data_IF_100877588019
#
_entry.id   IF_100877588019
#
_cell.length_a   1.000
_cell.length_b   1.000
_cell.length_c   1.000
_cell.angle_alpha   90.00
_cell.angle_beta   90.00
_cell.angle_gamma   90.00
#
_symmetry.space_group_name_H-M   'P 1'
#
loop_
_entity.id
_entity.type
_entity.pdbx_description
1 polymer ?
#
# COMPACT_ATOMS: atom_id res chain seq x y z
N UNK A 1 21.72 52.69 14.39
CA UNK A 1 21.62 51.81 13.55
C UNK A 1 21.87 50.47 14.41
N UNK A 2 20.86 49.57 14.30
CA UNK A 2 21.04 48.40 14.84
C UNK A 2 21.48 47.36 13.74
N UNK A 3 22.15 46.30 13.87
CA UNK A 3 21.87 44.73 13.36
C UNK A 3 22.87 44.20 14.29
N UNK A 4 21.95 43.43 14.87
CA UNK A 4 22.23 42.10 15.63
C UNK A 4 22.20 41.36 14.62
N UNK A 5 23.09 40.64 14.04
CA UNK A 5 23.16 39.51 13.52
C UNK A 5 23.03 38.04 14.33
N UNK A 6 21.72 37.80 14.23
CA UNK A 6 21.38 36.61 14.50
C UNK A 6 21.86 35.32 13.48
N UNK A 7 23.00 35.12 13.87
CA UNK A 7 23.05 34.03 13.04
C UNK A 7 22.60 32.52 13.72
N UNK A 8 21.48 32.00 12.57
CA UNK A 8 20.74 30.31 12.94
C UNK A 8 21.66 29.62 12.41
N UNK A 9 22.05 29.01 13.74
CA UNK A 9 22.90 27.72 13.03
C UNK A 9 21.94 26.63 12.71
N UNK A 10 21.65 26.60 11.86
CA UNK A 10 20.67 25.03 11.13
C UNK A 10 21.66 23.91 11.56
N UNK A 11 21.35 23.56 12.36
CA UNK A 11 22.21 21.90 13.23
C UNK A 11 21.64 21.40 11.56
N UNK A 12 22.03 20.66 10.32
CA UNK A 12 21.50 20.16 9.53
C UNK A 12 22.16 18.08 10.65
N UNK A 13 20.86 18.03 11.14
CA UNK A 13 21.10 15.87 11.57
C UNK A 13 21.51 15.54 10.59
N UNK A 14 22.76 15.12 10.88
CA UNK A 14 23.53 14.30 9.61
C UNK A 14 23.44 12.70 10.15
N UNK A 15 22.75 12.01 9.83
CA UNK A 15 22.46 10.73 10.08
C UNK A 15 23.00 9.75 9.15
N UNK A 16 23.92 8.77 9.80
CA UNK A 16 24.93 7.76 9.10
C UNK A 16 24.15 7.25 8.12
N UNK A 17 24.97 6.71 6.76
CA UNK A 17 24.20 5.62 5.98
C UNK A 17 24.59 4.53 6.59
N UNK A 18 23.50 3.91 5.65
CA UNK A 18 23.10 2.29 5.78
C UNK A 18 22.92 1.80 4.68
N UNK A 19 23.84 0.94 3.91
CA UNK A 19 23.91 0.63 2.71
C UNK A 19 23.49 -1.38 2.69
N UNK A 20 22.67 -1.73 2.01
CA UNK A 20 21.76 -3.19 1.97
C UNK A 20 22.21 -3.77 0.21
N UNK A 21 22.89 -4.80 0.51
CA UNK A 21 23.37 -5.37 -0.65
C UNK A 21 22.09 -6.05 -0.57
N UNK A 22 21.15 -6.61 -1.98
CA UNK A 22 20.35 -7.26 -2.40
C UNK A 22 20.43 -7.59 -3.88
N UNK A 23 19.66 -8.83 -4.15
CA UNK A 23 19.27 -9.52 -5.76
C UNK A 23 19.32 -8.76 -6.69
N UNK A 24 18.31 -7.61 -6.20
CA UNK A 24 17.73 -6.40 -7.26
C UNK A 24 18.67 -5.30 -7.26
N UNK A 25 19.70 -4.74 -6.12
CA UNK A 25 20.57 -3.95 -6.17
C UNK A 25 21.21 -3.49 -4.62
N UNK A 26 21.67 -2.35 -4.71
CA UNK A 26 22.18 -2.08 -3.36
C UNK A 26 20.71 -0.94 -2.93
N UNK A 27 20.75 -0.94 -1.94
CA UNK A 27 19.71 0.31 -1.09
C UNK A 27 20.35 0.89 0.20
N UNK A 28 20.24 2.07 0.04
CA UNK A 28 21.17 3.11 0.89
C UNK A 28 19.87 3.43 1.53
N UNK A 29 19.62 3.55 2.81
CA UNK A 29 18.79 4.31 3.96
C UNK A 29 19.78 5.11 4.65
N UNK A 30 19.38 5.17 5.82
CA UNK A 30 19.96 6.12 7.40
C UNK A 30 19.83 6.06 8.59
N UNK A 31 20.61 5.65 9.25
CA UNK A 31 19.80 5.54 10.92
C UNK A 31 19.54 6.30 11.56
N UNK A 32 18.90 5.89 12.37
CA UNK A 32 18.22 7.08 13.54
C UNK A 32 18.11 6.49 14.71
N UNK A 33 18.86 7.49 15.65
CA UNK A 33 19.02 7.15 17.30
C UNK A 33 18.07 8.57 17.62
N UNK A 34 17.12 8.27 18.29
CA UNK A 34 16.46 8.80 19.54
C UNK A 34 16.37 8.90 21.07
N UNK A 35 17.47 8.14 21.49
CA UNK A 35 17.73 8.34 22.98
C UNK A 35 17.08 6.94 23.00
N UNK A 36 17.45 6.67 24.72
CA UNK A 36 16.85 5.79 25.07
C UNK A 36 15.62 5.65 26.13
N UNK A 37 15.68 6.97 26.44
CA UNK A 37 14.49 7.96 27.94
C UNK A 37 13.03 7.25 27.16
N UNK A 38 12.25 6.65 27.45
CA UNK A 38 11.22 5.43 27.20
C UNK A 38 9.89 6.90 27.43
N UNK A 39 10.13 7.66 28.37
CA UNK A 39 9.38 9.17 28.88
C UNK A 39 9.12 10.09 27.40
N UNK A 40 10.24 10.02 26.63
CA UNK A 40 10.22 11.01 25.56
C UNK A 40 9.41 10.58 24.45
N UNK A 41 8.65 11.70 23.80
CA UNK A 41 7.44 11.18 22.63
C UNK A 41 8.26 10.35 21.64
N UNK A 42 9.69 10.39 21.64
CA UNK A 42 10.34 9.44 20.33
C UNK A 42 11.17 8.71 21.46
N UNK A 43 12.03 7.23 21.17
CA UNK A 43 12.68 6.76 21.50
C UNK A 43 13.04 6.21 20.99
N UNK A 44 14.34 4.85 20.92
CA UNK A 44 15.12 4.02 19.80
C UNK A 44 15.67 4.04 18.57
N UNK A 45 16.09 3.10 18.26
CA UNK A 45 17.24 3.41 17.23
C UNK A 45 16.16 2.41 16.21
N UNK A 46 17.09 2.66 14.63
CA UNK A 46 16.74 1.70 13.59
C UNK A 46 17.21 2.32 12.52
N UNK A 47 17.62 1.50 11.17
CA UNK A 47 18.11 1.78 10.12
C UNK A 47 16.45 1.58 9.39
N UNK A 48 16.58 3.04 8.55
CA UNK A 48 15.50 3.61 7.80
C UNK A 48 15.47 3.23 6.34
N UNK A 49 14.98 2.53 5.69
CA UNK A 49 14.68 2.70 4.13
C UNK A 49 13.84 2.73 3.58
N UNK A 50 13.67 3.75 2.66
CA UNK A 50 12.40 4.52 2.63
C UNK A 50 12.57 4.22 0.35
N UNK A 51 11.39 4.51 -0.09
CA UNK A 51 11.25 4.58 -1.46
C UNK A 51 11.89 3.08 -2.79
N UNK A 52 11.61 2.18 -2.03
CA UNK A 52 12.60 0.73 -2.07
C UNK A 52 11.30 0.09 -3.20
N UNK A 53 11.08 0.44 -4.85
CA UNK A 53 10.44 -0.29 -6.03
C UNK A 53 9.97 -1.76 -5.90
N UNK A 54 9.33 -2.18 -5.91
CA UNK A 54 9.00 -3.56 -5.55
C UNK A 54 8.20 -4.10 -7.85
N UNK A 55 7.64 -3.13 -7.69
CA UNK A 55 7.61 -3.15 -9.24
C UNK A 55 7.57 -2.16 -9.80
N UNK A 56 7.50 -2.45 -11.39
CA UNK A 56 7.84 -1.19 -12.62
C UNK A 56 6.61 -0.09 -12.65
N UNK A 57 6.58 1.23 -12.68
CA UNK A 57 5.80 2.10 -12.97
C UNK A 57 4.91 2.02 -13.42
N UNK A 58 3.97 1.26 -13.07
CA UNK A 58 2.10 1.39 -14.22
C UNK A 58 1.63 2.75 -14.88
N UNK A 59 2.74 2.95 -15.59
CA UNK A 59 2.20 4.61 -16.66
C UNK A 59 2.07 3.82 -18.02
N UNK A 60 1.83 4.99 -18.36
CA UNK A 60 1.28 4.68 -20.12
C UNK A 60 0.25 3.36 -19.95
N UNK A 61 0.85 2.48 -21.12
CA UNK A 61 0.81 1.14 -21.44
C UNK A 61 -0.14 0.18 -20.33
N UNK A 62 0.70 0.59 -19.60
CA UNK A 62 1.07 -0.43 -18.09
C UNK A 62 0.01 0.10 -16.92
N UNK A 63 -0.67 1.28 -17.40
CA UNK A 63 -1.79 1.98 -16.46
C UNK A 63 -2.72 0.88 -15.78
N UNK A 64 -3.18 0.50 -17.04
CA UNK A 64 -4.96 -0.94 -16.38
C UNK A 64 -4.31 -1.91 -16.34
N UNK A 65 -2.62 -2.51 -16.17
CA UNK A 65 -2.14 -3.63 -16.26
C UNK A 65 -1.75 -4.48 -14.83
N UNK A 66 -1.80 -5.56 -14.94
CA UNK A 66 -0.85 -6.24 -13.54
C UNK A 66 0.08 -5.35 -13.53
N UNK A 67 0.76 -5.85 -12.25
CA UNK A 67 2.24 -4.96 -11.80
C UNK A 67 3.02 -6.29 -12.24
N UNK A 68 4.15 -5.08 -12.79
CA UNK A 68 5.29 -6.23 -13.69
C UNK A 68 6.17 -6.06 -12.40
N UNK A 69 6.79 -7.18 -12.33
CA UNK A 69 7.84 -7.57 -11.26
C UNK A 69 9.25 -6.49 -11.53
N UNK A 70 9.93 -6.02 -10.80
CA UNK A 70 11.02 -5.64 -11.18
C UNK A 70 11.97 -6.79 -11.52
N UNK A 71 12.89 -6.83 -12.19
CA UNK A 71 14.25 -7.75 -12.48
C UNK A 71 15.96 -6.83 -11.84
N UNK A 72 15.50 -5.59 -11.40
CA UNK A 72 16.53 -4.77 -11.19
C UNK A 72 16.24 -3.45 -10.64
N UNK A 73 16.85 -2.90 -9.52
CA UNK A 73 16.20 -1.49 -9.22
C UNK A 73 17.10 -0.30 -10.57
N UNK A 74 16.14 0.38 -10.80
CA UNK A 74 16.85 1.74 -11.50
C UNK A 74 18.36 1.99 -11.50
N UNK A 75 18.65 1.93 -11.98
CA UNK A 75 20.77 2.14 -11.99
C UNK A 75 21.46 1.25 -11.20
N UNK A 76 20.72 0.01 -10.83
CA UNK A 76 21.08 -0.81 -9.72
C UNK A 76 21.19 -0.44 -8.54
N UNK A 77 20.49 0.66 -8.16
CA UNK A 77 20.57 1.04 -6.48
C UNK A 77 19.40 2.22 -6.43
N UNK A 78 19.28 2.17 -5.29
CA UNK A 78 18.13 2.94 -4.43
C UNK A 78 19.29 3.69 -2.93
N UNK A 79 18.69 4.87 -3.39
CA UNK A 79 19.18 5.95 -2.31
C UNK A 79 18.05 7.10 -2.34
N UNK A 80 16.87 6.65 -1.08
CA UNK A 80 16.38 8.11 -0.60
C UNK A 80 16.32 8.12 0.33
N UNK A 81 16.07 9.79 0.27
CA UNK A 81 16.36 10.19 1.85
C UNK A 81 14.36 9.89 2.33
N UNK A 82 13.32 10.26 1.37
CA UNK A 82 12.43 10.42 1.95
C UNK A 82 10.98 9.82 1.17
N UNK A 83 9.93 9.37 1.57
CA UNK A 83 8.60 8.68 1.06
C UNK A 83 8.71 9.42 -0.42
N UNK A 84 8.48 8.28 -1.26
CA UNK A 84 8.02 8.15 -2.48
C UNK A 84 6.67 8.62 -2.85
N UNK A 85 6.45 9.40 -3.64
CA UNK A 85 4.81 9.76 -4.16
C UNK A 85 3.60 8.75 -3.46
N UNK A 86 2.97 9.54 -3.30
CA UNK A 86 1.76 8.36 -3.08
C UNK A 86 0.69 8.48 -3.95
N UNK A 87 0.20 7.13 -4.81
CA UNK A 87 -0.32 6.92 -5.73
C UNK A 87 -1.44 8.15 -6.06
N UNK A 88 -2.23 8.66 -7.39
CA UNK A 88 -2.83 9.93 -7.50
C UNK A 88 -4.27 8.97 -6.81
N UNK A 89 -4.75 10.11 -5.72
CA UNK A 89 -6.19 10.24 -5.24
C UNK A 89 -6.39 11.78 -4.91
N UNK A 90 -7.59 12.19 -4.18
CA UNK A 90 -8.09 13.13 -3.52
C UNK A 90 -7.00 14.05 -2.92
N UNK A 91 -6.69 14.87 -2.69
CA UNK A 91 -5.64 15.72 -1.56
C UNK A 91 -5.87 15.66 -0.81
N UNK A 92 -5.46 14.63 0.19
CA UNK A 92 -5.60 14.67 2.11
C UNK A 92 -4.04 15.75 2.77
N UNK A 93 -3.76 16.34 1.97
CA UNK A 93 -2.43 16.92 2.82
C UNK A 93 -1.41 16.11 2.89
N UNK A 94 -1.79 15.45 3.89
CA UNK A 94 -0.42 14.06 4.78
C UNK A 94 0.11 13.18 3.15
N UNK A 95 -0.84 13.04 2.05
CA UNK A 95 -0.46 12.10 0.95
C UNK A 95 -0.16 13.08 -0.35
N UNK A 96 1.14 13.54 -0.37
CA UNK A 96 1.66 14.26 -1.25
C UNK A 96 2.82 14.46 -1.37
N UNK A 97 3.77 14.52 -2.16
CA UNK A 97 3.68 14.67 -3.80
C UNK A 97 2.74 13.46 -4.62
N UNK A 98 1.95 13.19 -5.08
CA UNK A 98 1.10 12.15 -5.99
C UNK A 98 2.27 11.85 -7.24
N UNK A 99 1.65 10.61 -7.70
CA UNK A 99 2.14 10.25 -9.00
C UNK A 99 1.70 8.72 -9.37
N UNK A 100 1.55 8.36 -10.79
CA UNK A 100 1.03 7.15 -10.75
C UNK A 100 2.43 5.98 -10.69
N UNK A 101 3.38 7.08 -10.63
CA UNK A 101 4.69 6.08 -10.54
C UNK A 101 4.76 5.84 -8.57
N UNK A 102 4.12 4.99 -8.43
CA UNK A 102 3.72 4.75 -7.17
C UNK A 102 4.04 3.69 -6.06
N UNK A 103 4.71 2.64 -6.95
CA UNK A 103 4.83 1.22 -6.20
C UNK A 103 6.30 0.78 -5.48
N UNK A 104 6.18 1.46 -4.76
CA UNK A 104 7.27 1.68 -3.71
C UNK A 104 7.16 0.80 -2.21
N UNK A 105 7.63 0.46 -1.26
CA UNK A 105 7.55 -0.05 -0.11
C UNK A 105 8.70 0.76 1.07
N UNK A 106 8.50 0.44 2.35
CA UNK A 106 9.44 1.60 3.06
C UNK A 106 10.06 0.23 4.08
N UNK A 107 11.04 0.22 4.61
CA UNK A 107 11.26 -0.94 5.69
C UNK A 107 11.95 -0.06 6.86
N UNK A 108 11.47 -0.45 7.91
CA UNK A 108 12.38 0.16 9.18
C UNK A 108 12.61 -0.90 10.02
N UNK A 109 14.03 -0.96 10.13
CA UNK A 109 14.66 -2.28 11.24
C UNK A 109 15.38 -2.00 12.26
N UNK A 110 15.10 -2.97 13.44
CA UNK A 110 16.31 -2.18 14.44
C UNK A 110 17.94 -2.88 13.97
N UNK A 111 18.20 -3.12 12.53
CA UNK A 111 19.68 -3.69 12.47
C UNK A 111 19.55 -4.33 11.27
N UNK A 112 19.74 -2.93 10.35
CA UNK A 112 20.33 -3.82 9.14
C UNK A 112 21.49 -4.56 9.59
N UNK A 113 21.61 -5.51 7.45
CA UNK A 113 23.10 -6.75 7.64
C UNK A 113 23.10 -7.14 9.05
N UNK A 114 21.83 -7.21 9.78
CA UNK A 114 21.91 -8.38 11.18
C UNK A 114 22.12 -9.66 10.94
N UNK A 115 22.89 -10.82 11.63
CA UNK A 115 23.10 -12.11 11.54
C UNK A 115 21.86 -12.75 12.41
N UNK A 116 21.07 -11.50 13.32
CA UNK A 116 19.86 -12.03 13.93
C UNK A 116 18.28 -11.57 13.18
N UNK A 117 17.52 -12.49 12.52
CA UNK A 117 16.24 -12.39 12.18
C UNK A 117 15.46 -11.91 12.83
N UNK A 118 14.69 -10.64 12.62
CA UNK A 118 13.87 -10.08 13.32
C UNK A 118 12.36 -10.64 12.82
N UNK A 119 11.16 -11.11 13.77
CA UNK A 119 9.82 -10.89 12.62
C UNK A 119 9.58 -10.07 12.21
N UNK A 120 8.64 -9.87 10.96
CA UNK A 120 8.40 -8.94 10.18
C UNK A 120 7.11 -8.45 10.29
N UNK A 121 6.11 -7.23 10.09
CA UNK A 121 5.41 -6.68 10.20
C UNK A 121 4.81 -6.03 9.00
N UNK A 122 4.64 -6.45 8.14
CA UNK A 122 3.83 -5.36 7.17
C UNK A 122 2.36 -4.88 6.93
N UNK A 123 2.65 -3.29 7.00
CA UNK A 123 1.02 -2.67 6.81
C UNK A 123 0.88 -1.92 5.36
N UNK A 124 -0.40 -2.38 5.67
CA UNK A 124 -1.23 -1.92 4.71
C UNK A 124 -2.22 -1.28 5.09
N UNK A 125 -2.19 0.21 3.74
CA UNK A 125 -2.90 1.47 4.40
C UNK A 125 -4.33 1.19 4.36
N UNK A 126 -5.26 1.84 4.93
CA UNK A 126 -6.54 2.07 4.58
C UNK A 126 -7.05 3.19 4.17
N UNK A 127 -8.20 3.91 3.50
CA UNK A 127 -8.71 5.07 2.65
C UNK A 127 -9.92 4.33 1.98
N UNK A 128 -10.49 3.44 2.24
CA UNK A 128 -11.46 3.04 1.12
C UNK A 128 -10.97 3.01 -0.60
N UNK A 129 -9.61 2.07 -0.21
CA UNK A 129 -9.29 1.91 -1.63
C UNK A 129 -9.18 3.11 -2.60
N UNK A 130 -9.33 4.24 -2.36
CA UNK A 130 -9.57 5.42 -3.15
C UNK A 130 -8.60 6.40 -2.60
N UNK A 131 -8.13 6.06 -1.20
CA UNK A 131 -7.11 7.24 -0.62
C UNK A 131 -6.35 6.27 0.14
N UNK A 132 -5.12 7.06 1.05
CA UNK A 132 -3.66 6.53 1.56
C UNK A 132 -3.10 6.67 1.02
N UNK A 133 -1.92 6.49 2.16
CA UNK A 133 -0.52 6.01 1.83
C UNK A 133 -0.11 5.98 2.77
N UNK A 134 1.41 5.07 2.59
CA UNK A 134 2.48 4.43 3.47
C UNK A 134 3.25 5.51 4.86
N UNK A 135 3.02 6.49 4.09
CA UNK A 135 3.60 7.81 5.11
C UNK A 135 2.75 8.15 5.80
N UNK A 136 2.00 7.76 6.11
CA UNK A 136 0.45 8.28 6.98
C UNK A 136 1.10 6.94 8.33
N UNK A 137 1.75 5.86 7.95
CA UNK A 137 2.61 5.34 8.79
C UNK A 137 4.00 5.25 9.13
N UNK A 138 4.23 6.59 9.99
CA UNK A 138 5.92 7.10 10.03
C UNK A 138 6.84 6.65 10.66
N UNK A 139 7.67 6.82 10.00
CA UNK A 139 8.84 5.81 10.93
C UNK A 139 9.12 6.04 12.11
N UNK A 140 9.27 7.14 12.83
CA UNK A 140 9.32 7.88 14.12
C UNK A 140 8.03 6.94 15.26
N UNK A 141 6.90 7.09 14.43
CA UNK A 141 6.02 6.28 15.68
C UNK A 141 6.19 5.07 14.89
N UNK A 142 6.88 4.08 14.42
CA UNK A 142 6.88 2.96 13.88
C UNK A 142 7.95 2.18 14.90
N UNK A 143 9.79 2.95 14.85
CA UNK A 143 10.55 2.82 15.40
C UNK A 143 10.30 2.79 17.24
N UNK A 144 9.28 4.12 17.35
CA UNK A 144 8.95 4.27 19.21
C UNK A 144 7.88 2.87 19.63
N UNK A 145 7.06 1.97 18.29
CA UNK A 145 6.40 1.64 19.20
C UNK A 145 6.70 -0.29 18.87
N UNK A 146 7.14 -0.44 17.37
CA UNK A 146 7.56 -1.45 16.85
C UNK A 146 9.00 -1.90 16.59
N UNK A 147 9.62 -0.87 16.39
CA UNK A 147 10.91 -1.52 16.06
C UNK A 147 11.98 -1.35 17.51
N UNK A 148 11.75 -0.82 18.25
CA UNK A 148 12.24 -0.60 19.73
C UNK A 148 11.89 -1.92 20.39
N UNK A 149 11.48 -2.85 19.69
CA UNK A 149 10.55 -4.02 20.28
C UNK A 149 11.16 -5.41 19.25
N UNK A 150 12.29 -5.25 18.38
CA UNK A 150 12.82 -5.80 17.74
C UNK A 150 11.60 -6.72 16.62
N UNK A 151 11.08 -5.69 15.73
CA UNK A 151 10.08 -5.99 14.72
C UNK A 151 10.48 -4.97 13.53
N UNK A 152 10.67 -5.69 12.21
CA UNK A 152 11.14 -5.17 11.04
C UNK A 152 9.56 -4.66 10.96
N UNK A 153 9.64 -3.41 10.70
CA UNK A 153 8.34 -3.05 9.94
C UNK A 153 8.36 -2.67 8.34
N UNK A 154 7.53 -3.03 7.31
CA UNK A 154 7.23 -2.76 5.75
C UNK A 154 5.90 -1.88 5.98
N UNK A 155 6.26 -1.21 5.44
CA UNK A 155 5.21 -0.02 4.71
C UNK A 155 4.82 -0.40 3.02
N UNK A 156 3.57 -0.43 2.67
CA UNK A 156 3.82 -0.71 1.24
C UNK A 156 2.91 0.36 0.45
N UNK A 157 3.09 0.91 -0.98
CA UNK A 157 1.68 1.54 -1.10
C UNK A 157 1.14 0.52 -2.50
N UNK A 158 -0.05 0.93 -2.87
CA UNK A 158 -0.81 0.23 -4.37
C UNK A 158 -1.55 0.65 -4.68
N UNK A 159 -2.02 0.65 -5.77
CA UNK A 159 -2.90 1.71 -6.55
C UNK A 159 -4.22 1.74 -5.75
N UNK A 160 -4.75 3.04 -6.08
CA UNK A 160 -5.92 3.38 -5.68
C UNK A 160 -6.94 4.00 -6.55
N UNK A 161 -7.95 3.92 -6.49
CA UNK A 161 -9.26 4.53 -7.08
C UNK A 161 -9.36 3.87 -8.90
N UNK A 162 -9.42 4.74 -10.16
CA UNK A 162 -9.91 4.21 -11.31
C UNK A 162 -8.19 2.85 -11.58
N UNK A 163 -7.33 3.85 -11.14
CA UNK A 163 -6.31 2.74 -11.74
C UNK A 163 -5.70 1.96 -11.18
N UNK A 164 -6.68 1.34 -9.44
CA UNK A 164 -6.52 0.39 -9.14
C UNK A 164 -7.50 -0.46 -9.20
N UNK A 165 -8.63 -0.12 -9.29
CA UNK A 165 -9.86 -0.52 -8.98
C UNK A 165 -11.33 -0.52 -10.39
N UNK A 166 -11.27 0.51 -11.13
CA UNK A 166 -11.64 0.50 -12.35
C UNK A 166 -11.43 -1.10 -12.91
N UNK A 167 -12.50 -1.65 -13.40
CA UNK A 167 -12.43 -2.89 -14.21
C UNK A 167 -13.65 -3.05 -15.10
N UNK A 168 -13.67 -4.08 -16.41
CA UNK A 168 -14.72 -4.45 -16.66
C UNK A 168 -15.00 -5.93 -17.02
N UNK A 169 -13.72 -6.18 -16.19
CA UNK A 169 -13.99 -7.93 -15.60
C UNK A 169 -13.51 -8.58 -16.79
N UNK A 170 -12.68 -8.16 -17.72
CA UNK A 170 -11.81 -8.76 -18.56
C UNK A 170 -10.01 -8.27 -18.84
N UNK A 171 -9.58 -9.24 -19.65
CA UNK A 171 -8.00 -9.26 -19.79
C UNK A 171 -7.85 -7.61 -20.21
N UNK A 172 -8.71 -6.49 -20.74
CA UNK A 172 -8.62 -5.18 -21.19
C UNK A 172 -8.66 -4.04 -20.03
N UNK A 173 -9.46 -4.45 -18.90
CA UNK A 173 -9.24 -3.60 -17.53
C UNK A 173 -9.35 -4.98 -16.44
N UNK A 174 -8.23 -5.35 -16.14
CA UNK A 174 -8.96 -7.03 -15.05
C UNK A 174 -9.28 -6.11 -14.08
N UNK A 175 -9.78 -7.24 -12.74
CA UNK A 175 -9.80 -6.84 -11.44
C UNK A 175 -8.75 -6.38 -10.65
N UNK A 176 -9.13 -6.21 -9.82
CA UNK A 176 -8.35 -6.42 -8.33
C UNK A 176 -6.61 -5.74 -8.47
N UNK A 177 -6.56 -5.20 -9.34
CA UNK A 177 -4.93 -4.37 -9.68
C UNK A 177 -4.31 -3.70 -8.51
N UNK A 178 -5.16 -3.04 -7.56
CA UNK A 178 -4.71 -2.37 -6.24
C UNK A 178 -4.30 -3.71 -5.47
N UNK A 179 -5.05 -5.07 -5.67
CA UNK A 179 -4.26 -6.34 -4.92
C UNK A 179 -3.49 -7.00 -4.90
N UNK A 180 -3.50 -7.17 -6.82
CA UNK A 180 -2.38 -7.60 -7.22
C UNK A 180 -0.96 -6.88 -6.47
N UNK A 181 -0.73 -5.66 -6.53
CA UNK A 181 0.11 -4.59 -5.97
C UNK A 181 0.86 -4.57 -5.03
N UNK A 182 0.23 -5.46 -3.96
CA UNK A 182 0.05 -5.78 -2.56
C UNK A 182 0.85 -7.65 -2.53
N UNK A 183 0.10 -8.49 -3.61
CA UNK A 183 1.37 -9.29 -4.14
C UNK A 183 1.89 -9.19 -3.92
N UNK A 184 2.41 -8.21 -5.00
CA UNK A 184 3.86 -8.19 -5.82
C UNK A 184 4.91 -7.36 -4.80
N UNK A 185 4.03 -6.92 -3.24
CA UNK A 185 4.90 -6.15 -2.69
C UNK A 185 5.22 -7.11 -1.85
N UNK A 186 4.15 -7.83 -1.57
CA UNK A 186 4.71 -9.33 -0.41
C UNK A 186 5.61 -10.60 -0.99
N UNK A 187 5.71 -10.78 -2.44
CA UNK A 187 6.44 -11.27 -2.94
C UNK A 187 8.02 -10.63 -2.39
N UNK A 188 7.75 -9.23 -2.88
CA UNK A 188 9.65 -8.75 -2.51
C UNK A 188 9.76 -8.82 -1.18
N UNK A 189 8.68 -8.93 -0.02
CA UNK A 189 9.37 -8.94 1.13
C UNK A 189 9.56 -10.51 1.30
N UNK A 190 9.54 -11.50 0.57
CA UNK A 190 9.82 -13.11 0.72
C UNK A 190 11.06 -12.98 0.32
N UNK A 191 11.50 -12.50 -0.87
CA UNK A 191 12.28 -12.42 -1.22
C UNK A 191 13.57 -11.97 -0.90
N UNK A 192 13.31 -10.70 -0.47
CA UNK A 192 14.21 -10.08 0.14
C UNK A 192 14.77 -8.88 1.68
N UNK A 193 13.55 -9.02 2.70
CA UNK A 193 13.19 -8.90 3.74
C UNK A 193 14.41 -9.22 4.66
N UNK A 194 15.03 -10.52 4.04
CA UNK A 194 15.90 -10.97 5.05
C UNK A 194 17.76 -10.46 4.60
N UNK A 195 17.90 -9.68 3.98
CA UNK A 195 18.85 -8.58 4.01
C UNK A 195 18.51 -7.04 5.04
N UNK A 196 18.00 -6.97 5.19
CA UNK A 196 17.56 -6.19 5.98
C UNK A 196 17.38 -6.59 7.14
N UNK A 197 17.39 -7.82 7.65
CA UNK A 197 17.83 -7.86 9.10
C UNK A 197 16.15 -8.78 9.52
N UNK A 198 15.06 -9.17 8.43
CA UNK A 198 13.76 -9.56 8.88
C UNK A 198 13.82 -11.45 8.57
N UNK A 199 12.94 -11.92 9.12
CA UNK A 199 12.95 -13.05 8.42
C UNK A 199 11.32 -13.37 8.42
N UNK A 200 12.11 -13.94 6.85
CA UNK A 200 10.76 -14.01 5.68
C UNK A 200 9.59 -15.38 6.09
N UNK A 201 10.16 -16.28 7.30
CA UNK A 201 9.49 -17.48 7.51
C UNK A 201 8.40 -16.89 8.70
N UNK A 202 8.35 -15.42 9.30
CA UNK A 202 7.72 -15.36 10.37
C UNK A 202 7.52 -13.55 9.76
N UNK A 203 6.73 -13.60 8.98
CA UNK A 203 6.05 -12.27 8.39
C UNK A 203 4.53 -12.10 8.72
N UNK A 204 3.93 -11.14 9.54
CA UNK A 204 2.42 -10.91 9.67
C UNK A 204 1.89 -9.28 8.86
N UNK A 205 0.93 -9.79 8.10
CA UNK A 205 0.21 -8.68 7.40
C UNK A 205 -0.75 -8.03 8.06
N UNK A 206 -0.80 -6.71 8.28
CA UNK A 206 -1.85 -5.68 9.12
C UNK A 206 -2.15 -4.61 8.57
N UNK A 207 -3.35 -4.12 8.64
CA UNK A 207 -3.88 -3.23 8.12
C UNK A 207 -5.27 -2.48 9.05
N UNK A 208 -5.57 -1.37 8.96
CA UNK A 208 -6.77 -0.57 9.36
C UNK A 208 -7.86 -0.13 8.05
N UNK A 209 -9.31 -0.23 8.03
CA UNK A 209 -10.05 -0.30 7.30
C UNK A 209 -10.06 -0.45 6.22
N UNK A 210 -9.65 -0.20 5.06
CA UNK A 210 -9.60 -0.64 4.19
C UNK A 210 -8.29 -1.53 3.66
N UNK A 211 -7.47 -1.43 4.37
CA UNK A 211 -5.95 -2.44 4.44
C UNK A 211 -6.00 -2.80 5.60
N UNK A 212 -6.90 -3.65 6.57
CA UNK A 212 -7.85 -4.43 7.01
C UNK A 212 -8.58 -5.28 6.28
N UNK A 213 -9.35 -5.08 5.85
CA UNK A 213 -9.95 -5.41 4.63
C UNK A 213 -9.48 -6.30 3.30
N UNK A 214 -8.24 -5.52 3.23
CA UNK A 214 -6.82 -6.11 2.34
C UNK A 214 -6.43 -7.64 3.02
N UNK A 215 -5.89 -7.19 4.22
CA UNK A 215 -4.96 -7.96 5.45
C UNK A 215 -5.95 -9.47 5.19
N UNK A 216 -6.88 -8.69 5.55
CA UNK A 216 -8.65 -10.19 5.33
C UNK A 216 -8.35 -10.55 4.32
N UNK A 217 -8.47 -10.20 3.20
CA UNK A 217 -8.54 -10.85 1.64
C UNK A 217 -7.46 -11.68 1.27
N UNK A 218 -6.25 -11.40 1.48
CA UNK A 218 -5.16 -11.88 1.07
C UNK A 218 -4.91 -13.44 2.28
N UNK A 219 -5.91 -13.27 3.06
CA UNK A 219 -5.68 -14.44 3.83
C UNK A 219 -7.12 -15.82 3.32
N UNK A 220 -7.49 -15.42 2.38
CA UNK A 220 -8.44 -16.21 1.49
C UNK A 220 -7.47 -16.34 -0.15
N UNK A 221 -7.18 -15.31 -0.99
CA UNK A 221 -6.40 -15.31 -1.63
C UNK A 221 -5.16 -16.48 -1.80
N UNK A 222 -5.30 -17.35 -3.36
CA UNK A 222 -4.48 -18.46 -3.79
C UNK A 222 -3.08 -18.04 -3.49
N UNK A 223 -3.47 -16.74 -4.51
CA UNK A 223 -1.71 -16.38 -4.81
C UNK A 223 -1.12 -15.49 -4.06
N UNK A 224 -1.47 -15.73 -2.26
CA UNK A 224 -1.04 -15.08 -1.20
C UNK A 224 -0.34 -16.29 -0.44
N UNK A 225 -1.18 -17.20 -1.10
CA UNK A 225 -0.25 -18.77 0.11
C UNK A 225 1.04 -18.60 0.38
N UNK A 226 1.74 -18.59 1.26
CA UNK A 226 3.25 -18.75 1.57
C UNK A 226 3.76 -17.45 1.72
N UNK A 227 2.71 -16.50 1.47
CA UNK A 227 4.03 -14.90 1.78
C UNK A 227 3.54 -14.23 2.88
N UNK A 228 2.97 -14.86 3.81
CA UNK A 228 2.45 -14.68 4.98
C UNK A 228 2.29 -15.50 6.35
N UNK A 229 2.64 -15.00 7.62
CA UNK A 229 2.50 -16.31 8.53
C UNK A 229 1.45 -16.09 9.53
N UNK A 230 1.17 -15.05 9.16
CA UNK A 230 -0.20 -14.43 10.36
C UNK A 230 -1.11 -13.13 9.69
N UNK A 231 -2.12 -12.63 10.40
CA UNK A 231 -3.03 -11.16 9.99
C UNK A 231 -3.05 -10.53 10.96
N UNK A 232 -3.43 -9.15 11.48
CA UNK A 232 -4.15 -8.49 12.37
C UNK A 232 -5.02 -7.38 11.30
N UNK A 233 -5.99 -7.95 11.41
CA UNK A 233 -7.25 -6.65 11.23
C UNK A 233 -7.98 -5.65 12.39
N UNK A 234 -7.99 -4.39 11.56
CA UNK A 234 -8.10 -3.21 12.36
C UNK A 234 -9.35 -3.10 11.73
N UNK A 235 -10.73 -3.13 12.47
CA UNK A 235 -11.74 -2.14 11.72
C UNK A 235 -12.19 -2.68 10.70
N UNK A 236 -12.33 -3.60 9.85
CA UNK A 236 -12.24 -4.32 8.33
C UNK A 236 -11.90 -5.61 7.90
N UNK A 237 -13.10 -6.15 7.18
CA UNK A 237 -13.41 -7.51 6.97
C UNK A 237 -13.13 -8.09 5.89
N UNK A 238 -13.09 -9.20 5.00
CA UNK A 238 -13.03 -8.75 3.42
C UNK A 238 -14.87 -9.04 3.24
N UNK A 239 -15.43 -9.62 3.99
CA UNK A 239 -16.80 -8.74 4.12
C UNK A 239 -17.65 -7.83 3.93
N UNK A 240 -16.91 -6.86 4.94
CA UNK A 240 -17.17 -5.33 4.71
C UNK A 240 -16.89 -4.81 2.78
N UNK A 241 -15.93 -5.31 2.46
CA UNK A 241 -16.01 -5.15 0.88
C UNK A 241 -16.99 -5.98 -0.01
N UNK A 242 -17.82 -6.94 0.81
CA UNK A 242 -18.60 -7.78 -0.19
C UNK A 242 -19.97 -7.90 -0.39
N UNK A 243 -21.03 -6.08 1.18
CA UNK A 243 -22.13 -6.26 1.26
C UNK A 243 -23.24 -6.70 -0.12
N UNK A 244 -23.40 -7.94 -0.16
CA UNK A 244 -24.63 -8.37 -1.20
C UNK A 244 -24.05 -8.89 -2.57
N UNK A 245 -22.93 -8.98 -2.60
CA UNK A 245 -21.90 -7.84 -3.74
C UNK A 245 -20.34 -8.11 -3.42
N UNK A 246 -20.01 -9.59 -4.43
CA UNK A 246 -19.07 -9.10 -5.00
C UNK A 246 -19.08 -8.09 -6.00
N UNK A 247 -17.81 -7.22 -5.91
CA UNK A 247 -18.04 -5.79 -6.25
C UNK A 247 -19.06 -5.40 -7.42
N UNK A 248 -19.99 -4.50 -7.46
CA UNK A 248 -20.88 -4.13 -9.17
C UNK A 248 -19.99 -3.95 -10.21
N UNK A 249 -19.80 -4.10 -11.24
CA UNK A 249 -19.30 -2.71 -12.38
C UNK A 249 -19.89 -1.57 -12.55
N UNK A 250 -21.21 -1.23 -11.49
CA UNK A 250 -22.12 0.08 -11.99
C UNK A 250 -20.80 1.18 -11.70
N UNK A 251 -19.82 1.48 -10.48
CA UNK A 251 -19.34 2.25 -10.55
C UNK A 251 -18.09 2.73 -11.65
N UNK A 252 -17.38 1.63 -12.33
CA UNK A 252 -16.61 1.29 -13.43
C UNK A 252 -17.52 1.89 -14.21
N UNK A 253 -18.75 1.42 -14.09
CA UNK A 253 -19.90 1.88 -15.65
C UNK A 253 -20.20 3.27 -15.60
N UNK A 254 -20.88 3.19 -14.32
CA UNK A 254 -20.83 5.05 -13.79
C UNK A 254 -19.38 5.64 -14.57
N UNK A 255 -18.21 5.63 -14.30
CA UNK A 255 -17.24 6.41 -14.24
C UNK A 255 -16.63 6.35 -15.51
N UNK A 256 -16.86 4.97 -16.98
CA UNK A 256 -16.50 4.73 -18.26
C UNK A 256 -17.54 6.24 -18.87
N UNK A 257 -19.14 6.33 -18.15
CA UNK A 257 -19.99 7.11 -18.86
C UNK A 257 -19.66 8.41 -19.10
N UNK A 258 -19.34 8.74 -17.36
CA UNK A 258 -18.45 10.29 -16.95
C UNK A 258 -17.50 10.69 -17.81
N UNK A 259 -16.46 10.25 -18.10
CA UNK A 259 -15.04 10.41 -18.25
C UNK A 259 -14.56 10.13 -19.29
N UNK A 260 -15.57 9.13 -20.16
CA UNK A 260 -15.34 8.97 -21.72
C UNK A 260 -16.65 8.80 -22.61
N UNK A 261 -17.41 9.54 -22.30
CA UNK A 261 -18.67 9.43 -22.99
C UNK A 261 -19.15 7.93 -23.05
N UNK A 262 -19.20 7.33 -22.83
CA UNK A 262 -19.18 5.98 -23.00
C UNK A 262 -20.66 5.75 -22.96
N UNK A 263 -21.44 5.12 -23.72
CA UNK A 263 -22.84 4.73 -23.88
C UNK A 263 -23.16 3.38 -22.96
N UNK A 264 -24.55 3.54 -22.81
CA UNK A 264 -25.08 1.85 -22.17
C UNK A 264 -25.22 1.14 -23.39
N UNK A 265 -24.86 1.21 -24.81
CA UNK A 265 -24.85 0.36 -25.83
C UNK A 265 -23.59 0.08 -25.91
N UNK A 266 -22.58 0.81 -25.59
CA UNK A 266 -21.02 0.71 -25.78
C UNK A 266 -20.22 0.07 -24.65
N UNK A 267 -21.14 0.17 -23.73
CA UNK A 267 -20.85 -1.21 -22.51
C UNK A 267 -21.19 -2.79 -22.66
N UNK A 268 -22.33 -2.67 -23.20
CA UNK A 268 -23.09 -3.48 -23.67
C UNK A 268 -22.74 -4.38 -24.53
N UNK A 269 -22.27 -3.39 -25.64
CA UNK A 269 -21.89 -4.35 -26.76
C UNK A 269 -20.40 -4.50 -26.62
N UNK A 270 -19.53 -4.25 -25.58
CA UNK A 270 -18.05 -4.45 -24.99
C UNK A 270 -17.29 -3.56 -25.81
N UNK A 271 -17.47 -2.29 -26.12
CA UNK A 271 -16.47 -1.62 -26.85
C UNK A 271 -15.48 -1.41 -26.17
N UNK A 272 -14.40 -1.10 -25.35
CA UNK A 272 -13.43 -2.04 -24.95
C UNK A 272 -11.94 -1.05 -25.43
N UNK A 273 -11.97 -1.11 -26.51
CA UNK A 273 -10.69 -0.23 -27.32
C UNK A 273 -11.09 1.12 -27.37
N UNK A 274 -12.74 1.90 -27.46
CA UNK A 274 -12.88 2.99 -26.72
C UNK A 274 -12.50 3.44 -25.53
N UNK A 275 -12.69 2.92 -24.16
CA UNK A 275 -11.85 2.94 -23.05
C UNK A 275 -10.50 3.01 -22.90
N UNK A 276 -9.91 2.31 -24.01
CA UNK A 276 -8.50 2.32 -23.74
C UNK A 276 -8.01 3.22 -24.57
N UNK A 277 -8.74 3.77 -25.56
CA UNK A 277 -7.87 5.19 -26.19
C UNK A 277 -8.00 6.21 -25.38
N UNK A 278 -9.03 6.05 -24.60
CA UNK A 278 -10.00 7.07 -23.43
C UNK A 278 -8.95 7.33 -22.39
N UNK A 279 -8.91 5.85 -21.71
CA UNK A 279 -7.52 6.33 -20.66
C UNK A 279 -6.50 6.34 -20.88
N UNK A 280 -5.98 6.02 -22.05
CA UNK A 280 -4.41 6.07 -22.55
C UNK A 280 -4.04 7.74 -22.06
N UNK A 281 -4.42 8.43 -22.91
CA UNK A 281 -4.15 10.30 -22.43
C UNK A 281 -4.71 10.60 -21.33
N UNK A 282 -5.53 9.92 -20.69
CA UNK A 282 -6.25 10.57 -19.62
C UNK A 282 -5.29 11.32 -18.53
N UNK A 283 -5.73 12.67 -18.20
CA UNK A 283 -4.59 13.36 -17.10
C UNK A 283 -5.49 12.80 -15.79
N UNK A 284 -4.85 12.46 -14.71
CA UNK A 284 -5.19 12.34 -13.50
C UNK A 284 -6.34 13.14 -12.61
N UNK A 285 -6.06 14.43 -13.04
CA UNK A 285 -6.83 15.58 -12.02
C UNK A 285 -8.37 15.66 -12.96
N UNK A 286 -8.34 14.86 -13.99
CA UNK A 286 -10.04 14.52 -14.47
C UNK A 286 -11.02 13.76 -13.53
N UNK A 287 -10.15 12.74 -12.76
CA UNK A 287 -10.76 11.62 -11.92
C UNK A 287 -10.32 11.68 -10.59
N UNK A 288 -9.08 12.31 -10.05
CA UNK A 288 -9.07 12.51 -8.47
C UNK A 288 -9.44 12.13 -7.61
N UNK A 289 -10.38 13.09 -7.57
CA UNK A 289 -11.61 14.10 -6.66
C UNK A 289 -12.52 13.37 -6.60
N UNK A 290 -13.17 12.14 -7.94
CA UNK A 290 -14.38 12.19 -8.63
C UNK A 290 -15.08 11.28 -7.38
N UNK A 291 -14.44 10.58 -6.51
CA UNK A 291 -14.62 9.14 -5.54
C UNK A 291 -14.74 9.57 -4.19
N UNK A 292 -14.01 11.29 -3.89
CA UNK A 292 -13.54 11.67 -2.52
C UNK A 292 -14.76 11.55 -1.71
N UNK A 293 -14.57 11.22 -0.75
CA UNK A 293 -15.50 10.77 0.18
C UNK A 293 -16.52 9.62 0.21
N UNK A 294 -15.94 8.97 -1.10
CA UNK A 294 -17.30 7.77 -0.77
C UNK A 294 -16.47 6.64 0.07
N UNK A 295 -17.17 6.15 1.51
CA UNK A 295 -16.87 5.22 1.82
C UNK A 295 -16.69 3.78 1.50
N UNK A 296 -17.71 3.59 0.66
CA UNK A 296 -17.98 2.38 0.25
C UNK A 296 -18.06 2.22 -1.06
N UNK A 297 -17.06 2.88 -2.37
CA UNK A 297 -17.40 3.18 -3.43
C UNK A 297 -16.32 2.03 -4.19
N UNK A 298 -14.82 2.16 -4.17
CA UNK A 298 -14.47 0.87 -4.99
C UNK A 298 -14.20 -0.29 -4.03
N UNK A 299 -14.36 -1.30 -4.23
CA UNK A 299 -14.49 -2.60 -3.81
C UNK A 299 -13.44 -3.72 -4.52
N UNK A 300 -13.46 -4.83 -4.14
CA UNK A 300 -12.44 -5.90 -4.78
C UNK A 300 -13.89 -6.84 -5.61
N UNK A 301 -13.92 -7.40 -6.60
CA UNK A 301 -14.57 -8.09 -7.41
C UNK A 301 -14.05 -9.65 -7.29
N UNK A 302 -14.73 -10.18 -7.56
CA UNK A 302 -14.16 -11.61 -7.78
C UNK A 302 -13.83 -12.04 -9.02
N UNK A 303 -12.60 -12.61 -9.62
CA UNK A 303 -11.79 -12.82 -10.59
C UNK A 303 -11.24 -14.13 -10.63
N UNK A 304 -10.35 -14.23 -11.46
CA UNK A 304 -9.73 -15.60 -12.04
C UNK A 304 -8.58 -15.90 -11.35
N UNK A 305 -8.30 -14.99 -10.69
CA UNK A 305 -6.74 -14.62 -9.84
C UNK A 305 -6.65 -14.34 -8.09
N UNK A 306 -6.80 -13.57 -7.83
CA UNK A 306 -6.81 -12.95 -6.81
C UNK A 306 -8.03 -13.48 -5.93
N UNK A 307 -9.01 -13.43 -6.06
CA UNK A 307 -10.32 -13.59 -5.62
C UNK A 307 -11.29 -14.82 -6.71
N UNK A 308 -10.87 -16.02 -7.19
CA UNK A 308 -11.22 -17.15 -7.95
C UNK A 308 -12.67 -17.75 -7.35
N UNK A 309 -13.00 -17.31 -6.41
CA UNK A 309 -14.35 -17.86 -5.88
C UNK A 309 -15.22 -17.03 -4.55
N UNK A 310 -15.97 -17.29 -4.23
CA UNK A 310 -16.40 -16.61 -2.45
C UNK A 310 -15.80 -16.52 -1.70
N UNK A 311 -15.88 -15.68 -0.53
CA UNK A 311 -14.71 -16.65 0.54
C UNK A 311 -15.03 -17.60 1.67
N UNK A 312 -16.51 -17.84 0.95
CA UNK A 312 -17.32 -19.16 2.43
C UNK A 312 -16.45 -20.09 0.94
N UNK A 313 -16.59 -20.11 -0.18
CA UNK A 313 -15.85 -21.66 -1.12
C UNK A 313 -14.68 -21.42 -0.94
N UNK A 314 -13.83 -20.42 -0.90
CA UNK A 314 -12.24 -20.38 -0.20
C UNK A 314 -11.94 -20.90 0.99
N UNK A 315 -12.94 -20.69 1.67
CA UNK A 315 -12.44 -20.84 3.41
C UNK A 315 -12.18 -22.52 3.47
N UNK A 316 -12.70 -23.28 2.40
CA UNK A 316 -12.09 -24.70 2.54
C UNK A 316 -10.58 -25.16 2.49
N UNK A 317 -10.07 -24.52 1.50
CA UNK A 317 -8.70 -24.39 1.37
C UNK A 317 -7.72 -22.92 1.35
N UNK A 318 -8.15 -22.53 3.13
CA UNK A 318 -7.76 -21.37 2.98
C UNK A 318 -7.13 -21.78 4.70
N UNK A 319 -5.68 -21.47 4.48
CA UNK A 319 -4.51 -21.58 4.92
C UNK A 319 -4.69 -21.46 6.87
N UNK A 320 -4.68 -22.36 7.72
CA UNK A 320 -5.25 -22.10 8.99
C UNK A 320 -3.57 -21.62 9.84
N UNK A 321 -4.31 -19.74 10.01
CA UNK A 321 -2.82 -19.04 10.25
C UNK A 321 -3.52 -18.23 11.23
N UNK A 322 -2.89 -17.99 12.72
CA UNK A 322 -3.29 -17.06 13.40
C UNK A 322 -3.67 -15.55 12.95
N UNK A 323 -4.87 -15.43 13.46
CA UNK A 323 -5.45 -14.22 13.13
C UNK A 323 -5.71 -13.44 14.38
N UNK A 324 -6.10 -11.94 14.61
CA UNK A 324 -5.57 -11.34 15.40
C UNK A 324 -6.94 -10.06 14.56
N UNK A 325 -8.55 -9.85 15.19
CA UNK A 325 -9.07 -8.97 14.62
C UNK A 325 -9.40 -7.74 15.74
N UNK A 326 -10.46 -7.34 15.31
CA UNK A 326 -10.67 -6.02 16.63
C UNK A 326 -11.61 -4.74 15.78
N UNK A 327 -12.48 -3.96 16.24
CA UNK A 327 -13.14 -2.98 15.90
C UNK A 327 -13.01 -1.70 17.15
N UNK A 328 -13.19 -0.39 16.67
CA UNK A 328 -13.49 0.48 17.98
C UNK A 328 -14.53 0.02 18.49
N UNK A 329 -14.81 1.00 19.91
CA UNK A 329 -16.36 0.61 20.58
C UNK A 329 -17.56 1.35 19.59
N UNK A 330 -16.69 2.90 19.22
CA UNK A 330 -18.03 4.14 18.12
C UNK A 330 -17.45 4.00 16.83
N UNK A 331 -17.53 2.89 15.87
CA UNK A 331 -16.91 2.95 14.97
C UNK A 331 -17.99 3.91 14.10
N UNK A 332 -18.01 5.29 13.22
CA UNK A 332 -18.36 5.64 12.60
C UNK A 332 -19.03 6.91 13.44
N UNK A 333 -18.87 7.38 14.94
CA UNK A 333 -18.98 8.15 15.93
C UNK A 333 -18.91 9.86 15.27
N UNK A 334 -18.82 10.07 14.43
CA UNK A 334 -18.03 11.33 13.54
C UNK A 334 -19.10 11.53 12.98
N UNK A 335 -19.63 10.66 12.79
CA UNK A 335 -21.58 10.76 12.02
C UNK A 335 -22.82 10.93 12.95
N UNK A 336 -22.42 11.03 14.14
CA UNK A 336 -23.61 11.23 14.93
C UNK A 336 -23.61 12.31 15.69
N UNK A 337 -24.56 13.28 15.75
CA UNK A 337 -24.56 14.25 15.93
C UNK A 337 -24.07 14.52 17.66
N UNK A 338 -23.45 15.32 18.06
CA UNK A 338 -23.01 15.48 19.36
C UNK A 338 -24.24 15.78 19.88
N UNK A 339 -24.69 15.57 21.39
CA UNK A 339 -26.14 15.76 22.21
C UNK A 339 -26.72 17.13 22.12
#
# INVERSE_FOLDING_TARGET
MRILLVVFLLSAQIWAQVTVQTPLGSVTGFHVDYGTNQSALWYGKADIFLGIPFAEPPVGDKRFQFPTPISSYPNGTVNESGFKPACVQPDSGTCSPQSEDCLYLNVFTPQANSPQKYPVMVWIHGGSFAGGCAAQFPYKGAVRNLVSRGVVVVTIQYRLNIPGFFTTSTDEFPANRGMLDQIEALKWVQNNIQYFGGNPYSVTIFGQSAGSISASAHTYSPLSRGLFQKAISQSGAIFTSLEGSLGTLDLSQQRAMQLCNFTQADWDGKQWDKLKTCFATMNPDKWRNMDAGTLFGWRMLQDNYFLPDTPENMNVDRPLIPIMLGNMHDEFASTCKSP
#
